data_IF_343685857148
#
_entry.id   IF_343685857148
#
_cell.length_a   1.000
_cell.length_b   1.000
_cell.length_c   1.000
_cell.angle_alpha   90.00
_cell.angle_beta   90.00
_cell.angle_gamma   90.00
#
_symmetry.space_group_name_H-M   'P 1'
#
loop_
_entity.id
_entity.type
_entity.pdbx_description
1 polymer ?
#
# COMPACT_ATOMS: atom_id res chain seq x y z
N UNK A 1 5.87 18.35 -39.06
CA UNK A 1 5.62 18.56 -37.53
C UNK A 1 5.80 17.98 -36.65
N UNK A 2 7.23 18.49 -36.21
CA UNK A 2 8.00 18.58 -34.36
C UNK A 2 7.17 17.63 -33.28
N UNK A 3 6.24 16.57 -33.54
CA UNK A 3 5.63 16.39 -31.93
C UNK A 3 6.79 15.49 -31.15
N UNK A 4 8.05 15.45 -31.83
CA UNK A 4 8.89 14.33 -30.48
C UNK A 4 9.76 14.93 -29.73
N UNK A 5 9.66 16.50 -29.41
CA UNK A 5 10.75 17.09 -28.08
C UNK A 5 9.81 16.91 -26.87
N UNK A 6 8.20 16.96 -27.16
CA UNK A 6 7.42 16.96 -26.09
C UNK A 6 7.50 14.88 -25.32
N UNK A 7 7.45 14.32 -26.89
CA UNK A 7 7.83 12.50 -25.62
C UNK A 7 9.22 12.27 -25.53
N UNK A 8 9.86 13.21 -25.84
CA UNK A 8 11.43 12.84 -25.90
C UNK A 8 11.72 13.08 -24.02
N UNK A 9 11.10 14.86 -23.96
CA UNK A 9 11.11 15.23 -22.47
C UNK A 9 10.47 14.12 -21.81
N UNK A 10 9.25 13.86 -21.70
CA UNK A 10 8.49 12.49 -20.72
C UNK A 10 8.89 11.46 -21.08
N UNK A 11 9.61 10.63 -21.91
CA UNK A 11 10.24 9.52 -21.71
C UNK A 11 11.26 9.61 -20.98
N UNK A 12 11.98 10.92 -20.76
CA UNK A 12 13.84 11.41 -20.24
C UNK A 12 12.81 11.18 -18.32
N UNK A 13 12.03 11.73 -18.47
CA UNK A 13 11.35 11.99 -16.47
C UNK A 13 10.38 10.73 -16.08
N UNK A 14 10.68 9.89 -17.08
CA UNK A 14 10.35 8.09 -16.88
C UNK A 14 11.37 7.39 -16.37
N UNK A 15 12.60 7.65 -17.02
CA UNK A 15 13.77 7.10 -17.04
C UNK A 15 14.81 7.16 -15.74
N UNK A 16 14.15 8.80 -15.34
CA UNK A 16 15.27 9.05 -13.79
C UNK A 16 14.36 8.86 -12.85
N UNK A 17 13.26 8.06 -12.76
CA UNK A 17 12.31 8.26 -11.75
C UNK A 17 12.33 6.62 -11.45
N UNK A 18 12.47 6.05 -10.44
CA UNK A 18 12.00 4.74 -9.88
C UNK A 18 10.26 4.43 -10.04
N UNK A 19 10.47 3.80 -10.75
CA UNK A 19 8.64 2.87 -10.93
C UNK A 19 8.86 1.77 -10.48
N UNK A 20 7.32 2.03 -9.62
CA UNK A 20 6.98 0.28 -9.41
C UNK A 20 5.85 0.11 -9.95
N UNK A 21 5.64 0.16 -11.53
CA UNK A 21 4.92 -0.51 -12.76
C UNK A 21 5.47 -1.82 -12.96
N UNK A 22 4.82 -2.61 -13.24
CA UNK A 22 5.43 -3.89 -13.79
C UNK A 22 5.20 -3.57 -15.41
N UNK A 23 5.84 -4.80 -16.72
CA UNK A 23 5.26 -4.62 -18.22
C UNK A 23 4.21 -5.07 -17.69
N UNK A 24 2.76 -5.04 -18.53
CA UNK A 24 2.17 -5.88 -18.45
C UNK A 24 1.97 -6.79 -20.42
N UNK A 25 2.97 -6.83 -20.74
CA UNK A 25 2.98 -7.24 -21.72
C UNK A 25 3.17 -8.38 -21.96
N UNK A 26 3.74 -9.81 -20.73
CA UNK A 26 3.76 -10.93 -21.11
C UNK A 26 1.85 -11.26 -20.44
N UNK A 27 0.77 -10.40 -19.72
CA UNK A 27 -0.13 -11.27 -19.90
C UNK A 27 -1.22 -10.80 -20.98
N UNK A 28 -0.79 -9.67 -22.33
CA UNK A 28 -0.98 -9.55 -23.57
C UNK A 28 -0.83 -10.47 -24.29
N UNK A 29 0.69 -11.12 -24.42
CA UNK A 29 1.21 -11.89 -24.99
C UNK A 29 1.01 -13.67 -24.41
N UNK A 30 -0.23 -13.86 -23.32
CA UNK A 30 -0.11 -15.47 -22.52
C UNK A 30 0.88 -15.96 -22.26
N UNK A 31 2.00 -14.85 -22.10
CA UNK A 31 3.27 -15.66 -21.60
C UNK A 31 3.25 -15.90 -19.94
N UNK A 32 2.34 -15.45 -19.16
CA UNK A 32 2.76 -15.27 -17.67
C UNK A 32 1.83 -14.33 -16.79
N UNK A 33 1.75 -13.48 -15.58
CA UNK A 33 1.29 -12.67 -14.97
C UNK A 33 2.78 -12.12 -14.07
N UNK A 34 2.93 -11.26 -14.49
CA UNK A 34 4.10 -10.77 -14.11
C UNK A 34 3.93 -9.98 -12.51
N UNK A 35 2.70 -9.84 -12.16
CA UNK A 35 2.26 -9.38 -10.79
C UNK A 35 2.16 -10.76 -9.61
N UNK A 36 2.15 -12.15 -10.22
CA UNK A 36 2.11 -12.82 -9.28
C UNK A 36 2.92 -12.85 -8.13
N UNK A 37 2.68 -12.87 -7.02
CA UNK A 37 3.55 -12.73 -5.95
C UNK A 37 4.14 -11.23 -5.50
N UNK A 38 3.60 -10.43 -5.60
CA UNK A 38 4.08 -9.14 -5.96
C UNK A 38 2.94 -8.35 -4.74
N UNK A 39 3.59 -7.49 -3.98
CA UNK A 39 2.85 -6.64 -2.88
C UNK A 39 2.78 -5.01 -3.21
N UNK A 40 1.47 -5.08 -3.11
CA UNK A 40 0.83 -3.34 -3.14
C UNK A 40 0.74 -3.00 -2.17
N UNK A 41 1.04 -1.62 -2.02
CA UNK A 41 1.02 -0.89 -1.07
C UNK A 41 0.25 0.56 -1.35
N UNK A 42 -0.43 0.80 -0.34
CA UNK A 42 -1.43 2.42 -0.35
C UNK A 42 -0.68 3.11 1.65
N UNK A 43 -0.76 4.23 1.31
CA UNK A 43 -0.76 4.83 1.92
C UNK A 43 -1.60 6.58 2.24
N UNK A 44 -2.10 6.62 2.98
CA UNK A 44 -3.24 7.57 3.42
C UNK A 44 -3.18 7.84 4.50
N UNK A 45 -1.98 8.98 4.95
CA UNK A 45 -1.64 9.47 6.57
C UNK A 45 -2.75 11.00 6.72
N UNK A 46 -3.70 10.85 5.83
CA UNK A 46 -4.26 12.36 6.15
C UNK A 46 -5.64 12.03 6.03
N UNK A 47 -6.59 12.43 6.46
CA UNK A 47 -8.11 12.68 6.42
C UNK A 47 -8.56 13.08 5.31
N UNK A 48 -9.43 12.22 4.74
CA UNK A 48 -9.99 12.66 3.27
C UNK A 48 -11.41 13.42 3.19
N UNK A 49 -12.14 12.99 4.57
CA UNK A 49 -13.60 13.92 4.38
C UNK A 49 -14.09 13.98 5.41
N UNK A 50 -15.29 14.04 6.23
CA UNK A 50 -16.00 14.82 7.33
C UNK A 50 -16.85 12.93 7.74
N UNK A 51 -16.88 12.76 7.45
CA UNK A 51 -17.98 11.22 7.19
C UNK A 51 -18.05 10.27 6.04
N UNK A 52 -17.47 8.97 6.55
CA UNK A 52 -17.61 7.51 6.38
C UNK A 52 -16.50 6.50 6.32
N UNK A 53 -16.72 4.95 5.98
CA UNK A 53 -16.04 4.48 5.94
C UNK A 53 -14.82 5.19 5.52
N UNK A 54 -12.87 4.76 5.71
CA UNK A 54 -11.73 5.01 5.47
C UNK A 54 -11.53 6.37 5.23
N UNK A 55 -12.30 6.91 5.96
CA UNK A 55 -11.75 8.50 6.39
C UNK A 55 -10.28 8.75 6.85
N UNK A 56 -10.69 8.23 7.84
CA UNK A 56 -9.16 8.38 8.83
C UNK A 56 -7.80 7.86 8.33
N UNK A 57 -6.65 8.21 8.63
CA UNK A 57 -5.18 8.39 8.57
C UNK A 57 -4.96 6.39 8.27
N UNK A 58 -4.79 6.24 7.47
CA UNK A 58 -4.29 4.50 6.90
C UNK A 58 -3.69 4.31 6.00
N UNK A 59 -3.27 2.68 6.61
CA UNK A 59 -1.74 2.61 5.14
C UNK A 59 -1.83 0.96 5.18
N UNK A 60 -2.25 0.49 4.22
CA UNK A 60 -2.28 -0.80 3.71
C UNK A 60 -1.34 -1.44 2.75
N UNK A 61 -1.65 -2.84 3.04
CA UNK A 61 -0.63 -4.15 1.81
C UNK A 61 -1.46 -4.62 1.57
N UNK A 62 -1.62 -4.93 0.27
CA UNK A 62 -1.95 -6.05 -0.28
C UNK A 62 -0.50 -7.60 -0.84
N UNK A 63 -0.56 -8.88 -0.56
CA UNK A 63 0.21 -9.91 -0.46
C UNK A 63 -0.54 -11.05 -1.34
N UNK A 64 -0.71 -11.30 -2.42
CA UNK A 64 -1.68 -12.67 -2.60
C UNK A 64 -3.31 -12.41 -2.42
N UNK A 65 -3.37 -13.36 -2.03
CA UNK A 65 -5.27 -13.52 -0.82
C UNK A 65 -5.12 -12.37 -0.03
N UNK A 66 -3.91 -12.00 0.74
CA UNK A 66 -4.41 -11.17 2.10
C UNK A 66 -4.10 -9.94 2.10
N UNK A 67 -4.88 -9.02 2.80
CA UNK A 67 -5.02 -7.45 2.27
C UNK A 67 -4.67 -6.93 4.23
N UNK A 68 -3.74 -6.14 4.56
CA UNK A 68 -3.74 -6.04 5.92
C UNK A 68 -4.23 -4.16 5.76
N UNK A 69 -4.70 -3.76 6.70
CA UNK A 69 -5.09 -2.36 6.87
C UNK A 69 -4.60 -2.23 8.35
N UNK A 70 -3.62 -1.05 8.38
CA UNK A 70 -3.01 -0.18 9.62
C UNK A 70 -3.89 1.05 10.08
N UNK A 71 -4.58 1.38 11.06
CA UNK A 71 -5.30 2.35 11.28
C UNK A 71 -3.97 3.43 12.01
N UNK A 72 -3.56 4.50 11.60
CA UNK A 72 -2.67 4.96 12.49
C UNK A 72 -3.21 5.49 13.51
N UNK A 73 -4.60 6.52 13.79
CA UNK A 73 -5.04 6.84 14.99
C UNK A 73 -4.97 5.72 15.87
N UNK A 74 -5.28 4.60 15.70
CA UNK A 74 -5.48 3.19 16.71
C UNK A 74 -4.57 2.51 17.17
N UNK A 75 -3.66 2.48 16.12
CA UNK A 75 -2.67 1.25 16.32
C UNK A 75 -3.32 -0.08 15.49
N UNK A 76 -5.07 0.18 15.02
CA UNK A 76 -5.71 -1.51 15.14
C UNK A 76 -5.38 -1.80 13.68
N UNK A 77 -5.30 -2.99 13.84
CA UNK A 77 -4.57 -3.70 12.38
C UNK A 77 -5.87 -4.90 11.84
N UNK A 78 -6.26 -4.33 10.40
CA UNK A 78 -7.30 -5.26 10.47
C UNK A 78 -6.78 -6.49 8.95
N UNK A 79 -7.00 -7.93 9.02
CA UNK A 79 -6.86 -8.80 8.01
C UNK A 79 -7.70 -9.25 7.09
N UNK A 80 -7.83 -9.73 5.75
CA UNK A 80 -8.63 -9.56 5.34
C UNK A 80 -8.08 -10.90 4.31
N UNK A 81 -9.17 -11.94 3.92
CA UNK A 81 -9.14 -12.68 2.98
C UNK A 81 -9.51 -12.60 1.71
N UNK A 82 -8.82 -11.81 0.80
CA UNK A 82 -9.38 -11.10 -0.75
C UNK A 82 -10.41 -12.09 -1.87
N UNK A 83 -10.00 -13.13 -1.43
CA UNK A 83 -10.85 -14.27 -2.68
C UNK A 83 -12.07 -14.91 -1.83
N UNK A 84 -12.43 -14.72 -0.70
CA UNK A 84 -13.14 -15.51 -0.03
C UNK A 84 -14.01 -14.22 0.97
N UNK A 85 -13.33 -12.67 0.93
CA UNK A 85 -13.78 -11.42 1.27
C UNK A 85 -13.84 -10.64 0.80
N UNK A 86 -14.31 -9.95 -0.48
CA UNK A 86 -13.92 -9.47 -1.59
C UNK A 86 -14.81 -8.04 -0.94
N UNK A 87 -15.69 -7.86 0.03
CA UNK A 87 -16.48 -7.02 0.56
C UNK A 87 -15.69 -6.30 1.45
N UNK A 88 -14.60 -7.12 2.05
CA UNK A 88 -13.79 -6.79 3.84
C UNK A 88 -14.82 -6.28 4.72
N UNK A 89 -15.76 -7.38 5.29
CA UNK A 89 -16.96 -7.45 5.91
C UNK A 89 -16.12 -8.39 6.94
N UNK A 90 -14.90 -9.57 7.06
CA UNK A 90 -14.53 -10.10 7.75
C UNK A 90 -13.54 -9.95 8.31
N UNK A 91 -12.60 -9.24 9.83
CA UNK A 91 -11.74 -9.30 10.15
C UNK A 91 -11.02 -10.78 10.64
N UNK A 92 -9.94 -11.23 10.20
CA UNK A 92 -9.70 -12.61 10.23
C UNK A 92 -8.16 -12.16 11.28
N UNK A 93 -7.85 -11.27 11.44
CA UNK A 93 -6.60 -10.23 12.11
C UNK A 93 -5.67 -11.40 13.18
N UNK A 94 -7.30 -11.91 13.94
CA UNK A 94 -7.28 -12.75 15.58
C UNK A 94 -6.32 -13.97 15.07
N UNK A 95 -7.44 -14.70 14.42
CA UNK A 95 -7.27 -15.73 13.38
C UNK A 95 -5.48 -16.22 12.64
N UNK A 96 -4.56 -15.54 12.04
CA UNK A 96 -3.71 -15.37 11.73
C UNK A 96 -2.40 -14.24 11.98
N UNK A 97 -2.29 -14.60 13.58
CA UNK A 97 -1.36 -13.55 13.76
C UNK A 97 0.13 -13.16 13.27
N UNK A 98 -0.04 -14.70 12.75
CA UNK A 98 1.88 -14.79 12.24
C UNK A 98 1.49 -13.61 10.49
N UNK A 99 0.44 -13.59 9.86
CA UNK A 99 0.55 -13.33 8.86
C UNK A 99 0.34 -11.80 8.84
N UNK A 100 -0.07 -11.39 9.83
CA UNK A 100 -0.66 -9.87 10.21
C UNK A 100 1.07 -9.57 10.55
N UNK A 101 1.76 -10.24 11.75
CA UNK A 101 3.38 -9.86 11.64
C UNK A 101 3.96 -9.79 10.54
N UNK A 102 3.79 -10.78 9.29
CA UNK A 102 4.51 -10.79 7.85
C UNK A 102 4.30 -9.41 7.40
N UNK A 103 2.96 -9.08 6.94
CA UNK A 103 2.50 -7.94 6.46
C UNK A 103 2.89 -6.44 6.93
N UNK A 104 2.59 -6.49 8.12
CA UNK A 104 2.82 -5.41 9.05
C UNK A 104 4.80 -4.82 8.85
N UNK A 105 5.85 -6.39 8.72
CA UNK A 105 6.71 -5.95 8.76
C UNK A 105 7.29 -5.52 7.35
N UNK A 106 6.67 -5.86 6.55
CA UNK A 106 6.61 -5.74 4.95
C UNK A 106 6.22 -4.70 4.14
N UNK A 107 4.80 -4.06 5.16
CA UNK A 107 4.36 -2.75 4.89
C UNK A 107 5.40 -1.59 5.59
N UNK A 108 5.75 -1.64 6.94
CA UNK A 108 6.35 -0.87 7.73
C UNK A 108 8.17 -0.51 6.54
N UNK A 109 8.74 -1.97 6.46
CA UNK A 109 10.08 -2.13 5.85
C UNK A 109 9.68 -0.68 3.94
N UNK A 110 8.47 -0.77 3.36
CA UNK A 110 8.21 -0.47 2.04
C UNK A 110 8.16 0.93 2.64
N UNK A 111 7.66 1.04 3.53
CA UNK A 111 7.10 2.86 3.59
C UNK A 111 8.51 4.17 4.47
N UNK A 112 9.07 2.91 5.36
CA UNK A 112 10.62 3.60 5.40
C UNK A 112 11.79 3.72 4.41
N UNK A 113 11.92 2.73 3.20
CA UNK A 113 12.27 2.73 2.52
C UNK A 113 11.97 3.93 0.82
N UNK A 114 10.89 4.04 1.14
CA UNK A 114 10.04 5.22 0.03
C UNK A 114 10.11 6.62 0.63
N UNK A 115 10.14 6.57 2.29
CA UNK A 115 9.96 7.97 2.57
C UNK A 115 8.78 8.07 3.16
N UNK A 116 7.99 7.44 2.92
CA UNK A 116 6.64 7.21 3.07
C UNK A 116 6.05 8.92 4.56
N UNK A 117 5.13 9.57 4.41
CA UNK A 117 4.63 10.08 5.36
C UNK A 117 3.59 9.70 5.94
N UNK A 118 3.66 9.73 7.54
CA UNK A 118 2.87 9.37 8.38
C UNK A 118 2.74 10.08 9.31
N UNK A 119 1.00 10.81 10.12
CA UNK A 119 0.79 11.38 10.50
C UNK A 119 1.56 11.71 11.84
N UNK A 120 1.36 12.77 12.41
CA UNK A 120 1.88 12.80 13.93
C UNK A 120 0.59 13.46 14.94
N UNK A 121 0.75 12.55 16.45
CA UNK A 121 0.54 13.40 17.54
C UNK A 121 0.28 14.48 17.84
N UNK A 122 -1.13 15.23 17.53
CA UNK A 122 -1.78 16.33 18.08
C UNK A 122 -0.94 16.85 19.23
N UNK A 123 -1.40 16.47 20.24
CA UNK A 123 -1.35 16.44 21.51
C UNK A 123 0.55 16.74 21.80
N UNK A 124 1.41 15.83 21.42
CA UNK A 124 3.03 15.61 21.42
C UNK A 124 3.45 15.88 20.03
N UNK A 125 3.54 16.09 19.31
CA UNK A 125 3.77 16.14 17.96
C UNK A 125 4.65 14.82 17.65
N UNK A 126 4.81 14.04 18.29
CA UNK A 126 5.74 12.82 18.00
C UNK A 126 4.69 11.97 16.72
N UNK A 127 5.27 11.40 15.77
CA UNK A 127 4.90 10.92 14.86
C UNK A 127 4.24 9.34 15.52
N UNK A 128 3.45 8.70 14.51
CA UNK A 128 2.90 7.74 15.08
C UNK A 128 3.99 6.64 14.45
N UNK A 129 3.67 4.95 15.44
CA UNK A 129 4.28 4.45 15.02
C UNK A 129 3.87 3.48 13.84
N UNK A 130 4.82 2.67 12.99
CA UNK A 130 4.99 2.50 12.25
C UNK A 130 3.98 1.02 12.62
N UNK A 131 3.37 0.11 11.51
CA UNK A 131 2.76 -1.24 11.63
C UNK A 131 3.39 -2.02 12.21
N UNK A 132 4.83 -2.69 11.56
CA UNK A 132 5.76 -2.90 12.93
C UNK A 132 6.19 -3.00 14.07
N UNK A 133 6.07 -1.89 14.30
CA UNK A 133 6.59 -1.00 15.39
C UNK A 133 5.16 -1.46 16.85
N UNK A 134 4.20 -2.11 16.62
CA UNK A 134 2.94 -2.60 17.24
C UNK A 134 2.70 -3.89 17.39
#
# INVERSE_FOLDING_TARGET
YEMTSSLVGSEMCIRDRPIDGVSFMPLLKGTGDPSVGRSLFWNCPNIWGNDGPGIGPTCSVRNGDWKLIYYYETGRKELFNIPEDIGEHNDVARQHPDIVKRLSGELGTYLRKVDGQRPSFKATGKPVPWPDEI
#
